data_IF_773635138188
#
_entry.id   IF_773635138188
#
_cell.length_a   1.000
_cell.length_b   1.000
_cell.length_c   1.000
_cell.angle_alpha   90.00
_cell.angle_beta   90.00
_cell.angle_gamma   90.00
#
_symmetry.space_group_name_H-M   'P 1'
#
loop_
_entity.id
_entity.type
_entity.pdbx_description
1 polymer ?
#
# COMPACT_ATOMS: atom_id res chain seq x y z
N UNK A 1 2.83 -22.47 -26.85
CA UNK A 1 1.76 -22.68 -26.20
C UNK A 1 2.06 -23.55 -24.94
N UNK A 2 2.62 -23.22 -23.90
CA UNK A 2 2.77 -24.40 -22.60
C UNK A 2 1.24 -24.88 -22.89
N UNK A 3 1.10 -26.63 -22.35
CA UNK A 3 -0.19 -27.03 -22.08
C UNK A 3 -0.29 -28.12 -20.90
N UNK A 4 1.43 -27.79 -20.13
CA UNK A 4 1.29 -28.10 -18.57
C UNK A 4 0.99 -27.42 -17.57
N UNK A 5 0.22 -27.79 -16.54
CA UNK A 5 -0.43 -27.26 -15.45
C UNK A 5 0.79 -27.18 -14.20
N UNK A 6 2.03 -28.26 -14.15
CA UNK A 6 2.82 -28.07 -13.49
C UNK A 6 4.86 -27.99 -14.02
N UNK A 7 4.94 -26.83 -13.10
CA UNK A 7 6.45 -26.77 -14.14
C UNK A 7 7.29 -27.87 -12.99
N UNK A 8 7.33 -27.98 -12.02
CA UNK A 8 8.55 -28.43 -11.32
C UNK A 8 8.05 -30.38 -11.47
N UNK A 9 9.80 -31.02 -11.99
CA UNK A 9 9.55 -32.45 -12.19
C UNK A 9 8.43 -33.35 -11.27
N UNK A 10 8.17 -32.96 -9.66
CA UNK A 10 7.84 -33.88 -8.88
C UNK A 10 6.04 -33.55 -8.88
N UNK A 11 5.66 -31.92 -9.06
CA UNK A 11 4.83 -31.82 -9.46
C UNK A 11 3.47 -33.06 -10.18
N UNK A 12 2.23 -33.57 -10.15
CA UNK A 12 1.70 -34.22 -10.26
C UNK A 12 1.17 -33.49 -11.84
N UNK A 13 0.94 -34.06 -13.05
CA UNK A 13 0.82 -33.15 -13.96
C UNK A 13 0.18 -34.47 -15.65
N UNK A 14 -0.77 -34.77 -15.75
CA UNK A 14 -1.23 -35.84 -16.37
C UNK A 14 -0.74 -35.71 -17.75
N UNK A 15 -0.76 -34.31 -18.14
CA UNK A 15 -0.43 -33.91 -19.46
C UNK A 15 1.17 -34.24 -19.94
N UNK A 16 2.19 -33.47 -18.73
CA UNK A 16 3.58 -33.73 -18.82
C UNK A 16 3.60 -35.21 -18.82
N UNK A 17 3.11 -36.49 -18.51
CA UNK A 17 3.43 -37.82 -18.66
C UNK A 17 2.86 -38.33 -20.25
N UNK A 18 2.01 -38.08 -20.24
CA UNK A 18 1.00 -37.79 -21.99
C UNK A 18 1.99 -37.51 -22.91
N UNK A 19 2.61 -36.47 -22.28
CA UNK A 19 3.56 -35.88 -23.53
C UNK A 19 4.87 -36.51 -24.05
N UNK A 20 5.52 -36.91 -22.57
CA UNK A 20 6.44 -37.78 -22.46
C UNK A 20 6.28 -39.19 -23.03
N UNK A 21 5.18 -39.91 -22.88
CA UNK A 21 4.86 -41.27 -23.36
C UNK A 21 4.37 -41.06 -25.44
N UNK A 22 3.88 -39.63 -25.84
CA UNK A 22 4.23 -39.53 -27.23
C UNK A 22 5.30 -39.59 -27.70
N UNK A 23 6.08 -38.61 -26.81
CA UNK A 23 7.77 -38.40 -27.23
C UNK A 23 8.30 -39.39 -27.49
N UNK A 24 8.26 -40.50 -26.35
CA UNK A 24 8.50 -41.57 -26.05
C UNK A 24 8.25 -42.85 -27.35
N UNK A 25 7.03 -42.58 -27.93
CA UNK A 25 6.35 -43.55 -29.36
C UNK A 25 7.01 -42.62 -30.57
N UNK A 26 7.37 -41.68 -30.09
CA UNK A 26 8.03 -40.96 -31.40
C UNK A 26 6.88 -40.32 -32.30
N UNK A 27 5.67 -39.82 -31.44
CA UNK A 27 4.79 -39.07 -32.29
C UNK A 27 4.70 -37.27 -31.81
N UNK A 28 5.61 -37.42 -30.78
CA UNK A 28 6.19 -36.06 -30.64
C UNK A 28 8.06 -35.71 -30.92
N UNK A 29 8.09 -35.19 -31.56
CA UNK A 29 9.40 -35.11 -31.62
C UNK A 29 10.57 -34.04 -31.57
N UNK A 30 9.22 -32.55 -31.63
CA UNK A 30 10.09 -31.48 -31.19
C UNK A 30 9.92 -30.74 -30.11
N UNK A 31 9.94 -31.06 -28.98
CA UNK A 31 9.37 -30.90 -27.48
C UNK A 31 10.37 -29.47 -27.68
N UNK A 32 10.22 -28.13 -27.53
CA UNK A 32 10.68 -26.90 -26.45
C UNK A 32 10.18 -27.34 -24.84
N UNK A 33 11.70 -26.45 -24.13
CA UNK A 33 11.13 -26.24 -22.74
C UNK A 33 11.40 -24.58 -22.76
N UNK A 34 11.05 -23.75 -21.79
CA UNK A 34 10.97 -22.96 -21.56
C UNK A 34 12.35 -22.62 -20.62
N UNK A 35 13.41 -21.43 -20.69
CA UNK A 35 14.59 -21.26 -19.68
C UNK A 35 13.70 -20.35 -18.74
N UNK A 36 14.31 -21.38 -17.58
CA UNK A 36 14.00 -21.06 -15.99
C UNK A 36 13.55 -19.17 -15.28
N UNK A 37 13.84 -18.45 -16.00
CA UNK A 37 14.41 -16.65 -15.77
C UNK A 37 13.10 -16.55 -16.47
N UNK A 38 12.67 -16.83 -17.00
CA UNK A 38 11.09 -16.53 -18.06
C UNK A 38 9.93 -17.50 -16.97
N UNK A 39 10.46 -18.55 -16.91
CA UNK A 39 9.13 -19.09 -15.90
C UNK A 39 9.25 -18.44 -14.59
N UNK A 40 10.47 -18.43 -14.08
CA UNK A 40 10.70 -17.50 -12.60
C UNK A 40 9.72 -16.01 -12.51
N UNK A 41 10.24 -15.16 -13.69
CA UNK A 41 9.43 -13.74 -14.22
C UNK A 41 8.18 -14.19 -14.05
N UNK A 42 7.56 -15.26 -14.92
CA UNK A 42 6.06 -15.40 -14.99
C UNK A 42 5.40 -15.80 -13.33
N UNK A 43 6.22 -16.54 -12.69
CA UNK A 43 5.74 -16.80 -10.89
C UNK A 43 5.42 -15.75 -10.72
N UNK A 44 6.20 -15.04 -10.77
CA UNK A 44 6.47 -13.42 -9.80
C UNK A 44 5.80 -12.26 -10.49
N UNK A 45 5.41 -12.52 -11.37
CA UNK A 45 4.32 -11.71 -11.89
C UNK A 45 2.84 -12.23 -11.77
N UNK A 46 3.37 -13.31 -11.50
CA UNK A 46 1.10 -14.25 -10.86
C UNK A 46 1.07 -13.70 -9.86
N UNK A 47 2.33 -13.82 -9.04
CA UNK A 47 2.22 -13.08 -7.81
C UNK A 47 2.01 -11.87 -7.27
N UNK A 48 3.02 -11.25 -8.18
CA UNK A 48 2.90 -9.60 -7.78
C UNK A 48 1.25 -9.55 -8.42
N UNK A 49 0.12 -9.96 -9.78
CA UNK A 49 -1.01 -9.92 -9.74
C UNK A 49 -1.74 -10.30 -8.47
N UNK A 50 -1.70 -10.74 -7.37
CA UNK A 50 -2.52 -11.29 -6.71
C UNK A 50 -2.47 -10.87 -5.48
N UNK A 51 -1.22 -10.14 -5.47
CA UNK A 51 -0.79 -9.04 -4.00
C UNK A 51 -1.47 -7.43 -4.80
N UNK A 52 -1.28 -7.34 -5.91
CA UNK A 52 -2.05 -5.87 -5.96
C UNK A 52 -3.45 -6.31 -6.08
N UNK A 53 -4.07 -7.47 -6.06
CA UNK A 53 -5.65 -7.77 -6.22
C UNK A 53 -6.12 -7.71 -4.92
N UNK A 54 -5.39 -7.95 -4.00
CA UNK A 54 -5.31 -8.33 -2.15
C UNK A 54 -5.42 -6.21 -1.65
N UNK A 55 -4.44 -5.98 -2.27
CA UNK A 55 -3.87 -4.74 -1.78
C UNK A 55 -4.95 -3.68 -2.51
N UNK A 56 -5.34 -3.56 -3.76
CA UNK A 56 -6.58 -2.65 -4.15
C UNK A 56 -7.65 -2.93 -3.77
N UNK A 57 -7.85 -4.18 -2.75
CA UNK A 57 -9.30 -4.77 -2.17
C UNK A 57 -9.02 -4.03 -0.76
N UNK A 58 -8.22 -2.98 -0.13
CA UNK A 58 -8.57 -2.80 0.85
C UNK A 58 -8.46 -1.08 0.71
N UNK A 59 -9.18 -0.67 1.70
CA UNK A 59 -9.13 1.04 1.97
C UNK A 59 -7.91 1.71 2.09
N UNK A 60 -7.93 2.40 0.69
CA UNK A 60 -6.31 3.27 0.82
C UNK A 60 -7.08 4.76 1.58
N UNK A 61 -5.71 5.47 1.92
CA UNK A 61 -5.81 6.51 2.57
C UNK A 61 -6.16 7.53 1.44
N UNK A 62 -6.80 9.05 1.28
CA UNK A 62 -7.06 9.76 0.71
C UNK A 62 -5.64 10.51 0.10
N UNK A 63 -5.35 10.34 -1.22
CA UNK A 63 -3.91 10.84 -1.57
C UNK A 63 -4.09 12.33 -1.28
N UNK A 64 -2.60 12.43 -0.88
CA UNK A 64 -2.05 13.93 -0.73
C UNK A 64 -3.04 15.15 -1.53
N UNK A 65 -2.82 15.15 -2.63
CA UNK A 65 -3.43 16.16 -3.46
C UNK A 65 -4.38 15.99 -3.62
N UNK A 66 -5.57 15.53 -2.98
CA UNK A 66 -6.52 15.42 -3.14
C UNK A 66 -7.26 15.96 -1.60
N UNK A 67 -6.60 16.14 -0.95
CA UNK A 67 -6.81 16.52 0.29
C UNK A 67 -7.30 18.21 0.68
N UNK A 68 -8.41 18.77 1.48
CA UNK A 68 -8.68 19.80 1.07
C UNK A 68 -7.72 20.77 1.46
N UNK A 69 -7.05 21.74 1.11
CA UNK A 69 -6.12 23.02 2.04
C UNK A 69 -6.89 23.36 2.70
N UNK A 70 -6.41 23.48 4.44
CA UNK A 70 -7.32 23.99 5.25
C UNK A 70 -6.59 25.21 6.13
N UNK A 71 -6.63 26.38 6.84
CA UNK A 71 -5.52 27.19 6.74
C UNK A 71 -5.68 27.32 8.80
N UNK A 72 -4.75 27.52 9.28
CA UNK A 72 -4.45 27.20 10.91
C UNK A 72 -6.03 27.68 11.62
N UNK A 73 -6.32 28.93 11.58
CA UNK A 73 -7.68 29.48 12.08
C UNK A 73 -8.88 28.61 12.04
N UNK A 74 -8.92 28.20 10.78
CA UNK A 74 -10.20 26.85 10.34
C UNK A 74 -10.16 26.14 11.15
N UNK A 75 -8.61 25.30 10.92
CA UNK A 75 -8.31 23.95 11.75
C UNK A 75 -8.34 24.38 13.26
N UNK A 76 -8.50 25.12 14.57
CA UNK A 76 -8.22 25.77 15.19
C UNK A 76 -9.92 25.55 15.42
N UNK A 77 -10.87 26.68 14.80
CA UNK A 77 -12.01 26.11 14.60
C UNK A 77 -13.13 25.40 15.17
N UNK A 78 -12.98 24.70 13.81
CA UNK A 78 -13.19 23.10 13.66
C UNK A 78 -12.45 22.27 14.75
N UNK A 79 -11.79 22.40 15.51
CA UNK A 79 -10.98 21.57 16.49
C UNK A 79 -11.89 21.48 18.15
N UNK A 80 -12.49 22.32 18.00
CA UNK A 80 -13.47 22.76 19.12
C UNK A 80 -15.07 21.93 19.15
N UNK A 81 -15.26 21.81 17.86
CA UNK A 81 -16.22 20.75 17.99
C UNK A 81 -16.02 19.56 17.68
N UNK A 82 -14.84 18.71 16.51
CA UNK A 82 -14.21 17.38 16.92
C UNK A 82 -13.00 17.27 17.22
N UNK A 83 -12.55 16.23 17.46
CA UNK A 83 -10.95 16.02 17.62
C UNK A 83 -10.07 15.97 16.35
N UNK A 84 -9.50 17.36 16.10
CA UNK A 84 -8.20 17.15 15.20
C UNK A 84 -7.11 17.15 15.97
N UNK A 85 -6.07 16.49 15.27
CA UNK A 85 -4.54 16.45 14.99
C UNK A 85 -4.16 16.81 14.57
N UNK A 86 -2.94 17.50 14.35
CA UNK A 86 -2.04 18.01 13.47
C UNK A 86 -0.78 17.05 13.39
N UNK A 87 -0.45 16.54 12.26
CA UNK A 87 0.91 15.42 12.38
C UNK A 87 1.53 15.69 10.86
N UNK A 88 2.59 16.06 10.88
CA UNK A 88 3.30 16.41 9.58
C UNK A 88 2.79 17.13 8.71
N UNK A 89 2.09 18.66 8.91
CA UNK A 89 1.33 19.02 8.13
C UNK A 89 0.41 18.50 7.53
N UNK A 90 -0.59 17.32 8.11
CA UNK A 90 -1.90 16.72 7.69
C UNK A 90 -2.71 16.83 8.81
N UNK A 91 -3.84 17.01 9.11
CA UNK A 91 -4.98 17.44 9.92
C UNK A 91 -5.92 15.84 9.66
N UNK A 92 -5.83 15.28 11.10
CA UNK A 92 -6.43 14.10 11.46
C UNK A 92 -7.79 14.04 11.78
N UNK A 93 -8.66 13.41 11.50
CA UNK A 93 -10.05 13.51 12.58
C UNK A 93 -9.90 12.13 13.05
N UNK A 94 -9.71 12.24 14.77
CA UNK A 94 -9.43 11.06 16.07
C UNK A 94 -10.76 10.89 16.48
N UNK A 95 -12.03 11.53 16.51
CA UNK A 95 -12.80 11.65 17.36
C UNK A 95 -13.35 9.92 17.74
N UNK A 96 -13.04 9.16 16.39
CA UNK A 96 -13.30 7.78 16.69
C UNK A 96 -12.84 6.95 17.44
N UNK A 97 -11.41 7.22 17.69
CA UNK A 97 -10.00 6.62 17.54
C UNK A 97 -9.50 7.27 19.40
N UNK A 98 -9.96 7.67 19.86
CA UNK A 98 -9.33 9.29 21.13
C UNK A 98 -9.60 7.96 22.19
N UNK A 99 -10.59 7.38 22.15
CA UNK A 99 -10.80 6.43 23.32
C UNK A 99 -10.22 4.60 23.07
N UNK A 100 -9.68 4.57 21.60
CA UNK A 100 -9.11 3.74 21.50
C UNK A 100 -7.52 3.80 21.25
N UNK A 101 -6.94 4.77 21.70
CA UNK A 101 -5.65 4.95 21.74
C UNK A 101 -4.49 4.32 22.48
N UNK A 102 -4.02 3.44 21.99
CA UNK A 102 -2.99 2.36 23.06
C UNK A 102 -2.10 2.98 24.32
N UNK A 103 -1.76 4.33 23.72
CA UNK A 103 -0.71 4.74 24.65
C UNK A 103 -1.91 6.09 25.26
N UNK A 104 -3.15 5.68 25.17
CA UNK A 104 -3.82 6.38 26.65
C UNK A 104 -4.40 7.42 25.66
N UNK A 105 -5.70 7.89 26.29
CA UNK A 105 -6.26 8.60 25.70
C UNK A 105 -6.02 10.01 26.13
N UNK A 106 -5.88 10.32 27.34
CA UNK A 106 -5.56 11.97 28.30
C UNK A 106 -3.81 12.13 27.07
N UNK A 107 -3.48 11.59 26.60
CA UNK A 107 -2.00 11.81 26.04
C UNK A 107 -2.65 12.32 24.38
N UNK A 108 -3.37 11.97 23.92
CA UNK A 108 -4.50 12.15 21.93
C UNK A 108 -4.84 13.53 22.63
N UNK A 109 -5.81 13.79 23.95
CA UNK A 109 -6.58 14.33 23.89
C UNK A 109 -5.67 15.93 24.11
N UNK A 110 -4.36 16.29 24.69
CA UNK A 110 -3.60 17.13 25.12
C UNK A 110 -3.26 17.49 23.71
N UNK A 111 -3.60 17.56 22.97
CA UNK A 111 -2.92 17.59 21.45
C UNK A 111 -4.08 17.88 20.64
N UNK A 112 -5.71 17.81 20.99
CA UNK A 112 -6.36 17.99 20.16
C UNK A 112 -6.10 19.54 19.65
N UNK A 113 -6.46 20.06 18.76
CA UNK A 113 -6.10 21.50 18.05
C UNK A 113 -4.86 21.78 17.69
N UNK A 114 -4.30 21.49 17.84
CA UNK A 114 -2.43 21.42 18.12
C UNK A 114 -1.56 19.94 17.25
N UNK A 115 -0.20 20.80 17.29
CA UNK A 115 0.84 19.86 16.62
C UNK A 115 1.11 18.98 17.02
N UNK A 116 1.23 17.72 16.74
CA UNK A 116 1.34 16.40 17.58
C UNK A 116 2.54 15.87 16.88
N UNK A 117 2.81 16.36 15.78
CA UNK A 117 4.13 15.91 15.23
C UNK A 117 4.88 15.06 16.08
N UNK A 118 5.96 16.42 17.03
CA UNK A 118 7.13 15.55 17.43
C UNK A 118 6.30 14.82 18.65
N UNK A 119 5.58 14.66 19.09
CA UNK A 119 5.17 13.34 19.99
C UNK A 119 5.11 12.09 19.62
N UNK A 120 4.27 12.33 18.09
CA UNK A 120 3.94 11.18 17.18
C UNK A 120 5.78 10.57 16.93
N UNK A 121 6.36 11.23 16.00
CA UNK A 121 8.14 10.18 15.38
C UNK A 121 9.10 10.67 16.43
N UNK A 122 8.51 10.19 17.92
CA UNK A 122 9.64 9.58 18.88
C UNK A 122 9.99 11.00 19.54
N UNK A 123 9.73 12.18 19.69
CA UNK A 123 9.30 13.18 21.06
C UNK A 123 9.40 12.09 22.00
N UNK A 124 8.20 11.68 22.63
CA UNK A 124 7.60 10.92 23.70
C UNK A 124 7.97 9.22 23.13
N UNK A 125 7.26 8.76 22.24
CA UNK A 125 7.21 7.40 21.71
C UNK A 125 7.43 7.39 20.13
N UNK A 126 7.79 6.10 19.73
CA UNK A 126 8.02 5.73 18.21
C UNK A 126 6.83 4.66 17.71
N UNK A 127 6.11 5.24 17.12
CA UNK A 127 5.24 4.76 16.34
C UNK A 127 5.30 3.59 15.93
N UNK A 128 4.42 2.24 15.51
CA UNK A 128 4.39 0.92 14.66
C UNK A 128 4.31 1.77 13.16
N UNK A 129 4.82 0.58 12.48
CA UNK A 129 4.21 0.53 11.44
C UNK A 129 2.78 0.55 10.41
N UNK A 130 1.91 0.03 12.02
CA UNK A 130 0.83 -0.04 11.88
C UNK A 130 -0.35 1.36 12.28
N UNK A 131 0.63 2.14 13.33
CA UNK A 131 -0.23 2.99 13.69
C UNK A 131 0.00 4.34 12.82
N UNK A 132 1.08 4.28 11.67
CA UNK A 132 1.45 5.20 10.52
C UNK A 132 0.59 4.59 9.51
N UNK A 133 0.08 3.78 9.04
CA UNK A 133 -0.88 3.37 8.24
C UNK A 133 -2.21 4.03 8.60
N UNK A 134 -2.43 3.57 9.92
CA UNK A 134 -4.08 4.11 10.51
C UNK A 134 -3.98 5.52 10.53
N UNK A 135 -3.18 6.76 11.04
CA UNK A 135 -3.21 7.80 10.86
C UNK A 135 -3.35 8.36 9.49
N UNK A 136 -2.43 7.55 8.88
CA UNK A 136 -3.04 8.01 7.35
C UNK A 136 -4.36 8.08 6.86
N UNK A 137 -5.19 6.65 7.28
CA UNK A 137 -6.33 6.60 7.12
C UNK A 137 -7.38 7.74 7.75
N UNK A 138 -6.60 8.51 8.30
CA UNK A 138 -7.82 9.73 9.28
C UNK A 138 -7.39 10.80 8.80
N UNK A 139 -6.76 10.92 7.40
CA UNK A 139 -6.65 12.61 7.13
C UNK A 139 -7.53 12.73 6.59
N UNK A 140 -8.23 13.91 7.23
CA UNK A 140 -9.13 15.12 6.48
C UNK A 140 -8.70 16.49 5.60
N UNK A 141 -7.49 16.54 5.96
CA UNK A 141 -6.79 17.89 5.14
C UNK A 141 -5.31 18.04 5.39
N UNK A 142 -5.04 19.18 4.28
CA UNK A 142 -3.88 19.09 4.57
C UNK A 142 -3.84 21.11 4.99
N UNK A 143 -2.64 21.68 6.28
CA UNK A 143 -2.80 22.23 6.43
C UNK A 143 -1.90 23.34 5.70
N UNK A 144 -2.45 24.76 5.54
CA UNK A 144 -2.32 25.45 4.61
C UNK A 144 -0.66 25.91 5.00
N UNK A 145 0.29 25.78 4.13
CA UNK A 145 2.02 26.25 4.90
C UNK A 145 2.44 25.58 5.76
N UNK A 146 1.69 24.42 5.76
CA UNK A 146 2.37 23.23 6.36
C UNK A 146 3.13 22.23 5.75
N UNK A 147 4.00 21.94 6.03
CA UNK A 147 5.59 21.71 5.42
C UNK A 147 5.04 19.85 6.00
N UNK A 148 5.21 18.75 5.03
CA UNK A 148 5.58 17.86 4.57
C UNK A 148 6.23 17.54 5.50
N UNK A 149 6.98 16.46 6.16
CA UNK A 149 8.07 15.97 6.74
C UNK A 149 8.57 15.32 5.04
N UNK A 150 9.81 15.56 4.70
CA UNK A 150 9.99 14.48 3.93
C UNK A 150 11.53 13.76 4.47
N UNK A 151 10.95 13.19 5.90
CA UNK A 151 11.63 12.24 5.95
C UNK A 151 10.99 10.86 5.45
N UNK A 152 11.67 9.78 5.42
CA UNK A 152 11.31 8.56 4.69
C UNK A 152 10.21 8.19 5.84
N UNK A 153 10.26 8.42 6.71
CA UNK A 153 9.22 8.23 8.04
C UNK A 153 7.71 8.43 7.52
N UNK A 154 7.95 9.65 7.45
CA UNK A 154 6.06 10.10 6.86
C UNK A 154 5.39 10.20 6.04
N UNK A 155 5.92 9.15 4.95
CA UNK A 155 5.40 8.57 4.06
C UNK A 155 4.92 6.75 4.77
N UNK A 156 3.62 6.71 5.25
CA UNK A 156 2.65 5.36 5.82
C UNK A 156 3.49 4.16 5.14
N UNK A 157 4.17 3.22 5.84
CA UNK A 157 4.49 1.85 5.64
C UNK A 157 3.48 1.43 3.94
N UNK A 158 2.50 1.56 4.74
CA UNK A 158 1.41 1.14 2.79
C UNK A 158 1.68 1.36 1.47
N UNK A 159 1.86 2.88 2.01
CA UNK A 159 2.60 3.84 0.82
C UNK A 159 4.01 3.47 0.15
N UNK A 160 4.80 3.58 0.78
CA UNK A 160 5.81 2.78 0.48
C UNK A 160 6.52 1.84 -1.04
N UNK A 161 5.57 1.08 -0.81
CA UNK A 161 5.64 -0.34 -1.47
C UNK A 161 4.40 -0.43 -2.22
N UNK A 162 3.97 -0.21 -3.54
CA UNK A 162 2.92 -0.26 -4.21
C UNK A 162 3.11 -0.55 -5.66
N UNK A 163 2.08 -2.04 -5.75
CA UNK A 163 2.39 -2.50 -7.22
C UNK A 163 1.56 -1.91 -8.57
N UNK A 164 2.47 -0.95 -9.13
CA UNK A 164 1.53 -0.15 -9.95
C UNK A 164 1.36 -1.33 -11.07
N UNK A 165 0.65 -1.22 -12.09
CA UNK A 165 -0.01 -1.47 -13.29
C UNK A 165 0.92 -0.24 -14.35
N UNK A 166 1.76 -0.97 -15.12
CA UNK A 166 2.21 0.07 -16.47
C UNK A 166 0.84 0.27 -17.78
N UNK A 167 0.08 1.09 -17.55
CA UNK A 167 -0.49 1.29 -18.40
C UNK A 167 -0.41 2.08 -19.97
N UNK A 168 0.55 1.27 -21.20
CA UNK A 168 0.92 2.35 -22.34
C UNK A 168 -0.07 2.99 -22.78
N UNK A 169 -0.37 4.57 -22.66
CA UNK A 169 -0.82 5.39 -23.17
C UNK A 169 -0.38 5.46 -24.62
N UNK A 170 -1.34 4.65 -25.76
CA UNK A 170 -1.37 5.05 -26.69
C UNK A 170 -0.92 6.94 -26.86
N UNK A 171 0.10 6.92 -27.10
CA UNK A 171 0.49 8.44 -28.12
C UNK A 171 -0.54 8.38 -29.38
N UNK A 172 -2.06 8.68 -29.44
CA UNK A 172 -1.94 8.94 -30.67
C UNK A 172 -1.02 9.71 -31.80
N UNK A 173 -0.34 9.44 -32.79
CA UNK A 173 0.49 10.61 -33.57
C UNK A 173 -0.65 11.29 -34.08
N UNK A 174 -0.12 12.62 -34.37
CA UNK A 174 -0.30 13.97 -34.53
C UNK A 174 -0.58 13.67 -36.38
#
# INVERSE_FOLDING_TARGET
MDYRNAVKWYQWDPTKWFIAVCSYLGAASHLRVFPDVEVTRSQLTMKLKQLKTELDSLPWPVASDDLPIISWESYQEQSKERDLVLVSGFIHDVNEFVDQHPGGQGILQAYIGRDATPAFFGGVYDHSNAAHNLLASMRVGALHGGLEQINEDAVPPCQKLQVVSRVLVSRKPE
#
